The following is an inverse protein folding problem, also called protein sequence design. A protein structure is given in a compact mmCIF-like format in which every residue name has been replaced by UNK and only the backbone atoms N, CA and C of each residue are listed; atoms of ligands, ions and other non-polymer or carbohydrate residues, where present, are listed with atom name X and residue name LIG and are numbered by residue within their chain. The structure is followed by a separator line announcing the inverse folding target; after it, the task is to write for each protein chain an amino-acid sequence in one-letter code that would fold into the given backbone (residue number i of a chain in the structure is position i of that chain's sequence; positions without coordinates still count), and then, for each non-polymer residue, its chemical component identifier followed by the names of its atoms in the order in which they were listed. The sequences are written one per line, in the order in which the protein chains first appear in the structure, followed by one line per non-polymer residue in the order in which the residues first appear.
data_IF_502038018318
#
_entry.id   IF_502038018318
#
_cell.length_a   1.000
_cell.length_b   1.000
_cell.length_c   1.000
_cell.angle_alpha   90.00
_cell.angle_beta   90.00
_cell.angle_gamma   90.00
#
_symmetry.space_group_name_H-M   'P 1'
#
loop_
_entity.id
_entity.type
_entity.pdbx_description
1 polymer ?
#
# COMPACT_ATOMS: atom_id res chain seq x y z
N UNK A 1 -7.91 4.62 16.75
CA UNK A 1 -9.09 4.29 15.72
C UNK A 1 -9.12 2.67 15.49
N UNK A 2 -8.18 2.45 14.58
CA UNK A 2 -7.99 1.02 14.14
C UNK A 2 -8.58 -0.15 15.09
N UNK A 3 -8.31 -0.27 16.38
CA UNK A 3 -8.97 -0.81 17.25
C UNK A 3 -10.59 -0.62 17.68
N UNK A 4 -10.58 0.58 17.74
CA UNK A 4 -11.61 1.28 18.50
C UNK A 4 -13.07 1.09 17.49
N UNK A 5 -12.89 1.23 16.58
CA UNK A 5 -13.97 1.62 15.28
C UNK A 5 -13.85 0.15 14.90
N UNK A 6 -13.32 -1.48 14.93
CA UNK A 6 -13.23 -2.46 14.22
C UNK A 6 -14.77 -2.92 15.02
N UNK A 7 -14.92 -3.78 13.59
CA UNK A 7 -15.16 -4.20 12.32
C UNK A 7 -15.58 -3.04 11.72
N UNK A 8 -16.39 -1.82 12.10
CA UNK A 8 -17.19 -1.04 11.00
C UNK A 8 -16.11 -0.34 10.17
N UNK A 9 -14.80 0.10 10.34
CA UNK A 9 -13.80 0.72 9.11
C UNK A 9 -13.07 0.01 8.22
N UNK A 10 -13.11 -1.64 8.66
CA UNK A 10 -12.23 -2.79 7.86
C UNK A 10 -12.49 -4.34 8.41
N UNK A 11 -12.38 -5.07 7.70
CA UNK A 11 -12.25 -6.21 8.02
C UNK A 11 -11.06 -7.04 8.71
N UNK A 12 -11.04 -7.97 9.01
CA UNK A 12 -9.38 -8.29 9.66
C UNK A 12 -8.01 -7.83 8.22
N UNK A 13 -8.22 -8.13 6.97
CA UNK A 13 -7.50 -7.73 6.15
C UNK A 13 -7.00 -6.16 6.41
N UNK A 14 -7.71 -5.04 6.79
CA UNK A 14 -6.99 -3.86 7.18
C UNK A 14 -6.35 -3.86 8.44
N UNK A 15 -6.91 -4.67 9.97
CA UNK A 15 -6.01 -5.22 10.80
C UNK A 15 -4.67 -5.71 10.67
N UNK A 16 -4.65 -6.78 9.63
CA UNK A 16 -3.20 -7.00 9.22
C UNK A 16 -2.40 -6.21 8.32
N UNK A 17 -2.96 -5.42 7.36
CA UNK A 17 -2.35 -4.09 6.55
C UNK A 17 -1.46 -3.33 7.48
N UNK A 18 -2.80 -3.17 8.93
CA UNK A 18 -1.89 -2.07 9.67
C UNK A 18 -0.76 -2.88 10.65
N UNK A 19 -1.32 -3.92 10.57
CA UNK A 19 0.20 -5.04 11.51
C UNK A 19 1.49 -4.86 10.97
N UNK A 20 1.59 -5.42 9.57
CA UNK A 20 2.64 -5.67 8.95
C UNK A 20 3.12 -3.61 8.09
N UNK A 21 2.04 -2.75 8.32
CA UNK A 21 3.23 -1.47 8.23
C UNK A 21 3.43 -1.23 9.53
N UNK A 22 3.02 -1.41 10.17
CA UNK A 22 3.48 -0.67 11.72
C UNK A 22 4.76 -1.64 12.26
N UNK A 23 4.94 -3.25 11.47
CA UNK A 23 5.87 -3.72 11.65
C UNK A 23 7.01 -3.32 10.71
N UNK A 24 6.61 -2.72 9.54
CA UNK A 24 7.84 -2.60 8.85
C UNK A 24 8.54 -0.98 9.55
N UNK A 25 7.59 -0.34 10.07
CA UNK A 25 8.29 0.97 10.47
C UNK A 25 8.83 0.82 11.23
N UNK A 26 8.69 -0.09 12.50
CA UNK A 26 9.35 -0.04 13.41
C UNK A 26 10.60 -0.54 13.38
N UNK A 27 10.45 -1.52 12.68
CA UNK A 27 11.91 -2.42 12.14
C UNK A 27 13.41 -1.09 11.49
N UNK A 28 12.39 -0.35 10.66
CA UNK A 28 12.95 0.65 9.69
C UNK A 28 13.23 2.11 11.29
N UNK A 29 12.80 2.37 11.79
CA UNK A 29 13.40 2.98 13.10
C UNK A 29 14.31 2.58 13.87
N UNK A 30 14.27 1.54 14.58
CA UNK A 30 15.08 0.74 15.07
C UNK A 30 16.52 0.84 14.50
N UNK A 31 16.49 -0.29 13.33
CA UNK A 31 17.52 0.00 12.27
C UNK A 31 17.97 1.00 11.77
N UNK A 32 17.51 1.96 11.68
CA UNK A 32 18.01 3.44 10.92
C UNK A 32 17.84 2.81 8.94
N UNK A 33 17.49 2.00 8.89
CA UNK A 33 17.45 1.61 7.51
C UNK A 33 15.71 1.47 6.49
N UNK A 34 15.82 1.19 5.20
CA UNK A 34 14.80 1.17 4.18
C UNK A 34 13.95 2.69 4.60
N UNK A 35 14.07 3.30 5.35
CA UNK A 35 13.00 4.82 5.81
C UNK A 35 12.69 5.21 4.19
N UNK A 36 13.59 5.28 3.14
CA UNK A 36 12.99 5.43 2.06
C UNK A 36 11.97 4.50 1.14
N UNK A 37 12.09 4.01 1.12
CA UNK A 37 10.95 2.41 1.49
C UNK A 37 9.91 2.44 2.44
N UNK A 38 10.07 2.53 3.75
CA UNK A 38 8.82 2.85 4.36
C UNK A 38 8.14 4.16 4.20
N UNK A 39 8.84 5.49 3.35
CA UNK A 39 8.70 6.68 3.01
C UNK A 39 7.12 6.35 1.98
N UNK A 40 7.76 5.87 0.91
CA UNK A 40 7.33 5.36 -0.33
C UNK A 40 5.73 4.38 -0.11
N UNK A 41 5.81 3.75 1.39
CA UNK A 41 4.56 3.06 1.04
C UNK A 41 3.82 3.74 1.87
N UNK A 42 4.09 4.91 2.97
CA UNK A 42 3.51 5.56 3.64
C UNK A 42 2.52 6.95 3.08
N UNK A 43 3.07 7.02 2.04
CA UNK A 43 2.58 7.81 1.02
C UNK A 43 1.68 7.37 0.42
N UNK A 44 1.09 6.08 0.79
CA UNK A 44 -0.01 5.38 0.33
C UNK A 44 -1.38 5.83 0.96
N UNK A 45 -1.20 5.96 1.98
CA UNK A 45 -2.11 6.92 2.93
C UNK A 45 -2.82 7.89 3.00
N UNK A 46 -2.11 8.85 1.55
CA UNK A 46 -3.09 9.87 0.75
C UNK A 46 -4.32 9.30 0.41
N UNK A 47 -4.59 8.25 0.08
CA UNK A 47 -5.39 7.67 -0.36
C UNK A 47 -6.59 7.72 0.48
N UNK A 48 -6.42 7.40 1.77
CA UNK A 48 -7.45 7.04 3.35
C UNK A 48 -8.65 8.08 3.26
N UNK A 49 -8.17 9.39 3.19
CA UNK A 49 -9.26 10.50 4.15
C UNK A 49 -10.15 9.97 2.53
N UNK A 50 -10.04 10.17 1.53
CA UNK A 50 -11.12 9.34 0.44
C UNK A 50 -11.93 8.00 0.61
N UNK A 51 -11.34 7.09 1.57
CA UNK A 51 -11.91 5.77 1.65
C UNK A 51 -12.66 6.08 2.74
N UNK A 52 -12.39 7.31 3.81
CA UNK A 52 -12.89 7.66 5.29
C UNK A 52 -14.01 8.18 4.61
N UNK A 53 -14.14 9.50 3.97
CA UNK A 53 -15.13 10.42 3.21
C UNK A 53 -16.03 9.56 2.62
N UNK A 54 -15.92 8.21 1.81
CA UNK A 54 -16.64 7.86 0.79
C UNK A 54 -17.72 7.20 1.85
N UNK A 55 -16.68 5.97 3.41
CA UNK A 55 -17.76 5.55 4.60
C UNK A 55 -18.84 6.78 4.93
N UNK A 56 -18.15 7.73 5.81
CA UNK A 56 -19.02 8.62 6.05
C UNK A 56 -20.26 9.27 5.66
N UNK A 57 -20.24 8.94 3.96
CA UNK A 57 -21.32 9.58 2.86
C UNK A 57 -22.20 8.15 2.88
N UNK A 58 -21.58 6.70 3.04
CA UNK A 58 -22.64 5.82 3.21
C UNK A 58 -23.25 5.76 4.47
N UNK A 59 -22.94 5.84 5.57
CA UNK A 59 -23.42 6.09 6.50
C UNK A 59 -24.70 6.71 6.66
N UNK A 60 -23.93 8.22 6.55
CA UNK A 60 -25.28 9.35 5.97
C UNK A 60 -26.62 9.06 4.84
N UNK A 61 -26.19 8.07 4.29
CA UNK A 61 -27.40 7.59 3.36
C UNK A 61 -27.10 8.64 2.00
N UNK A 62 -25.60 9.04 1.94
CA UNK A 62 -25.87 9.95 1.04
C UNK A 62 -25.13 9.89 -0.33
N UNK A 63 -25.02 8.01 -0.47
CA UNK A 63 -24.77 7.58 -1.55
C UNK A 63 -24.97 8.33 -3.00
N UNK A 64 -26.50 8.91 -3.28
CA UNK A 64 -26.33 9.62 -4.51
C UNK A 64 -26.01 10.97 -4.41
N UNK A 65 -25.20 11.91 -3.88
CA UNK A 65 -24.55 13.16 -3.69
C UNK A 65 -23.79 13.07 -4.52
N UNK A 66 -23.88 14.62 -5.18
CA UNK A 66 -22.48 14.38 -6.39
C UNK A 66 -21.19 14.54 -5.75
N UNK A 67 -20.97 14.76 -4.32
CA UNK A 67 -19.94 14.36 -3.72
C UNK A 67 -19.22 12.77 -3.49
N UNK A 68 -20.39 12.18 -3.29
CA UNK A 68 -20.18 10.82 -3.07
C UNK A 68 -19.14 10.12 -4.31
N UNK A 69 -19.81 10.49 -5.42
CA UNK A 69 -19.30 10.54 -6.95
C UNK A 69 -17.91 10.51 -7.22
N UNK A 70 -18.12 12.09 -7.22
CA UNK A 70 -16.59 12.82 -7.35
C UNK A 70 -15.70 12.30 -6.36
N UNK A 71 -15.65 11.95 -5.16
CA UNK A 71 -14.73 11.72 -4.29
C UNK A 71 -14.71 10.01 -4.09
N UNK A 72 -15.50 9.35 -5.44
CA UNK A 72 -15.36 7.73 -5.54
C UNK A 72 -14.46 7.39 -7.02
N UNK A 73 -14.43 9.08 -7.72
CA UNK A 73 -13.59 9.07 -8.72
C UNK A 73 -12.23 9.94 -8.55
N UNK A 74 -11.92 10.21 -7.43
CA UNK A 74 -10.55 10.55 -6.91
C UNK A 74 -10.38 9.39 -6.40
N UNK A 75 -10.70 8.93 -5.25
CA UNK A 75 -10.54 7.50 -4.56
C UNK A 75 -9.78 6.61 -5.69
N UNK A 76 -10.52 6.37 -6.95
CA UNK A 76 -10.20 5.95 -8.00
C UNK A 76 -8.58 5.85 -8.67
N UNK A 77 -8.76 7.08 -8.95
CA UNK A 77 -7.43 7.29 -9.34
C UNK A 77 -6.09 7.72 -8.56
N UNK A 78 -6.78 8.44 -7.63
CA UNK A 78 -5.55 8.06 -6.24
C UNK A 78 -5.03 7.03 -6.04
N UNK A 79 -5.98 5.60 -6.14
CA UNK A 79 -5.47 4.37 -5.74
C UNK A 79 -4.93 3.75 -6.75
N UNK A 80 -5.12 4.13 -8.03
CA UNK A 80 -4.40 3.77 -9.03
C UNK A 80 -2.96 4.13 -8.88
N UNK A 81 -2.68 5.78 -9.03
CA UNK A 81 -1.09 6.27 -8.81
C UNK A 81 -0.83 5.68 -7.40
N UNK A 82 -1.53 6.06 -6.41
CA UNK A 82 -0.73 5.95 -5.06
C UNK A 82 -0.39 4.61 -4.60
N UNK A 83 -0.93 3.89 -5.10
CA UNK A 83 -1.24 2.22 -4.61
C UNK A 83 -0.83 1.08 -5.54
N UNK A 84 -1.20 1.40 -6.96
CA UNK A 84 -0.79 0.30 -8.26
C UNK A 84 0.66 1.04 -8.86
N UNK A 85 0.68 2.26 -9.44
CA UNK A 85 2.06 2.61 -9.87
C UNK A 85 3.53 2.71 -9.02
N UNK A 86 2.49 2.94 -7.84
CA UNK A 86 4.05 3.44 -6.83
C UNK A 86 4.06 2.10 -6.07
N UNK A 87 3.89 0.86 -6.40
CA UNK A 87 4.36 -0.24 -5.55
C UNK A 87 4.78 -1.07 -6.83
N UNK A 88 4.84 -0.66 -8.53
CA UNK A 88 5.32 -0.86 -9.37
C UNK A 88 6.39 -0.56 -9.64
N UNK A 89 6.88 1.35 -9.31
CA UNK A 89 7.87 1.85 -9.14
C UNK A 89 8.70 1.29 -8.45
N UNK A 90 7.93 0.92 -6.89
CA UNK A 90 9.16 0.04 -5.34
C UNK A 90 9.68 -0.93 -6.13
N UNK A 91 9.04 -2.14 -6.64
CA UNK A 91 9.27 -3.36 -6.38
C UNK A 91 10.56 -3.26 -8.23
N UNK A 92 9.91 -2.51 -9.07
CA UNK A 92 10.80 -2.03 -10.08
C UNK A 92 12.40 -1.66 -9.78
N UNK A 93 12.69 -0.70 -8.45
CA UNK A 93 13.38 -0.09 -8.08
C UNK A 93 14.19 -0.84 -7.18
N UNK A 94 13.14 -1.61 -6.31
CA UNK A 94 14.37 -3.15 -5.43
C UNK A 94 14.75 -3.81 -6.27
N UNK A 95 14.00 -4.04 -7.65
CA UNK A 95 15.11 -5.23 -8.33
C UNK A 95 16.65 -4.88 -9.34
N UNK A 96 15.95 -3.23 -9.61
CA UNK A 96 17.39 -2.52 -10.10
C UNK A 96 18.56 -2.76 -8.77
N UNK A 97 18.38 -1.98 -8.09
CA UNK A 97 19.21 -1.92 -6.83
C UNK A 97 19.65 -3.28 -5.96
N UNK A 98 18.46 -4.49 -6.49
CA UNK A 98 19.06 -5.21 -5.93
C UNK A 98 20.71 -5.98 -6.14
N UNK A 99 21.05 -5.77 -7.51
CA UNK A 99 22.36 -6.31 -7.86
C UNK A 99 23.72 -5.23 -7.55
N UNK A 100 23.09 -3.97 -6.96
CA UNK A 100 23.90 -3.13 -6.62
C UNK A 100 24.65 -3.62 -5.40
N UNK A 101 23.89 -4.19 -3.77
CA UNK A 101 24.52 -5.43 -3.09
C UNK A 101 25.03 -6.42 -3.36
N UNK A 102 24.94 -6.93 -4.54
CA UNK A 102 25.73 -7.83 -5.07
C UNK A 102 26.82 -7.80 -5.97
N UNK A 103 27.08 -6.61 -6.87
CA UNK A 103 28.54 -5.49 -7.62
C UNK A 103 28.99 -5.45 -7.49
N UNK A 104 29.12 -5.07 -6.05
CA UNK A 104 30.59 -5.12 -5.48
C UNK A 104 31.06 -6.78 -5.11
N UNK A 105 30.26 -7.70 -5.24
CA UNK A 105 30.52 -8.83 -4.74
C UNK A 105 31.57 -9.62 -5.98
N UNK A 106 32.45 -9.05 -6.05
CA UNK A 106 33.39 -9.77 -6.69
C UNK A 106 34.69 -10.37 -5.44
N UNK A 107 34.61 -10.02 -4.48
CA UNK A 107 35.56 -10.47 -3.60
C UNK A 107 35.27 -11.08 -2.20
N UNK A 108 35.42 -12.37 -1.97
CA UNK A 108 35.05 -13.21 -0.64
C UNK A 108 33.99 -13.74 -0.51
N UNK A 109 33.46 -15.16 -0.06
CA UNK A 109 32.15 -15.44 0.63
C UNK A 109 32.29 -14.38 1.91
N UNK A 110 33.12 -13.85 2.44
CA UNK A 110 32.96 -13.37 3.94
C UNK A 110 32.09 -12.05 3.23
N UNK A 111 32.50 -11.35 2.31
CA UNK A 111 31.51 -10.16 1.83
C UNK A 111 30.27 -10.33 1.75
N UNK A 112 29.92 -11.75 1.51
CA UNK A 112 28.09 -11.88 1.67
C UNK A 112 27.71 -11.87 3.29
N UNK A 113 28.56 -12.21 4.05
CA UNK A 113 28.22 -12.08 5.53
C UNK A 113 27.63 -10.30 5.92
N UNK A 114 28.82 -9.44 5.38
CA UNK A 114 28.73 -8.24 5.47
C UNK A 114 27.78 -7.29 4.70
N UNK A 115 27.54 -7.81 3.77
CA UNK A 115 26.37 -6.96 3.12
C UNK A 115 24.84 -7.29 3.36
N UNK A 116 24.72 -8.51 4.04
CA UNK A 116 23.86 -9.27 4.93
C UNK A 116 23.82 -8.58 6.48
N UNK A 117 25.26 -8.16 7.23
CA UNK A 117 25.16 -7.33 7.95
C UNK A 117 24.57 -6.13 7.64
N UNK A 118 24.49 -5.36 6.41
CA UNK A 118 24.41 -3.96 6.41
C UNK A 118 22.64 -3.83 6.84
N UNK A 119 21.69 -4.97 6.21
CA UNK A 119 20.38 -5.04 6.81
C UNK A 119 20.36 -6.25 7.74
N UNK A 120 20.18 -5.90 8.65
CA UNK A 120 19.97 -7.08 9.49
C UNK A 120 18.94 -8.32 8.91
N UNK A 121 18.94 -9.26 9.31
CA UNK A 121 18.36 -10.73 8.64
C UNK A 121 17.10 -10.09 8.68
N UNK A 122 16.54 -10.10 9.47
CA UNK A 122 15.15 -9.93 10.00
C UNK A 122 14.25 -8.36 9.03
N UNK A 123 15.34 -7.70 8.97
CA UNK A 123 14.78 -6.50 8.02
C UNK A 123 15.13 -6.95 5.86
N UNK A 124 15.72 -7.35 5.79
CA UNK A 124 15.64 -7.77 4.79
C UNK A 124 14.52 -8.82 4.03
N UNK A 125 14.35 -9.73 5.20
CA UNK A 125 13.39 -10.72 5.11
C UNK A 125 12.07 -9.92 4.85
N UNK A 126 11.76 -8.93 5.91
CA UNK A 126 10.63 -7.52 5.84
C UNK A 126 10.99 -7.30 4.57
N UNK A 127 12.01 -6.73 3.64
CA UNK A 127 11.23 -5.90 2.77
C UNK A 127 11.36 -7.01 1.43
N UNK A 128 11.12 -8.08 1.54
CA UNK A 128 11.07 -8.76 0.15
C UNK A 128 9.58 -9.63 0.92
N UNK A 129 9.49 -9.58 2.27
CA UNK A 129 7.68 -10.09 2.00
C UNK A 129 6.53 -9.21 2.75
N UNK A 130 6.84 -8.19 3.31
CA UNK A 130 5.56 -7.54 3.54
C UNK A 130 5.15 -6.64 2.45
N UNK A 131 6.14 -5.77 1.56
CA UNK A 131 5.53 -4.75 0.34
C UNK A 131 5.15 -5.94 -0.73
N UNK A 132 5.27 -7.45 -1.10
CA UNK A 132 4.43 -8.13 -1.61
C UNK A 132 3.36 -8.44 -1.42
N UNK A 133 3.22 -8.63 0.04
CA UNK A 133 1.51 -8.59 0.62
C UNK A 133 0.81 -7.58 0.74
N UNK A 134 1.77 -6.26 0.83
CA UNK A 134 0.80 -4.76 0.56
C UNK A 134 0.41 -4.78 -0.71
N UNK A 135 1.49 -5.43 -1.57
CA UNK A 135 0.89 -4.75 -2.51
C UNK A 135 -0.40 -5.97 -3.20
N UNK A 136 -0.57 -7.09 -2.63
CA UNK A 136 -1.74 -7.91 -3.17
C UNK A 136 -3.25 -7.58 -2.50
N UNK A 137 -2.88 -7.01 -1.28
CA UNK A 137 -3.98 -6.28 -0.70
C UNK A 137 -4.33 -5.17 -1.30
N UNK A 138 -3.78 -4.55 -1.92
CA UNK A 138 -4.07 -3.11 -2.88
C UNK A 138 -4.32 -3.49 -4.10
N UNK A 139 -4.12 -4.58 -5.27
CA UNK A 139 -4.99 -5.18 -6.13
C UNK A 139 -6.36 -5.29 -5.71
N UNK A 140 -6.33 -6.47 -4.60
CA UNK A 140 -7.59 -6.84 -4.20
C UNK A 140 -8.40 -5.47 -3.71
N UNK A 141 -7.92 -4.29 -3.27
CA UNK A 141 -8.76 -3.49 -3.12
C UNK A 141 -9.34 -2.97 -4.42
N UNK A 142 -8.48 -2.48 -5.16
CA UNK A 142 -8.87 -1.75 -6.53
C UNK A 142 -9.41 -2.41 -7.24
N UNK A 143 -9.40 -3.81 -7.38
CA UNK A 143 -10.34 -4.50 -8.09
C UNK A 143 -11.84 -4.07 -7.40
N UNK A 144 -11.88 -4.21 -6.13
CA UNK A 144 -13.03 -3.90 -5.30
C UNK A 144 -13.75 -2.63 -6.28
N UNK A 145 -13.06 -1.50 -5.65
CA UNK A 145 -13.13 -0.17 -6.10
C UNK A 145 -13.67 0.13 -7.88
N UNK A 146 -12.89 -0.63 -8.95
CA UNK A 146 -13.29 -0.85 -9.59
C UNK A 146 -14.33 -1.34 -10.62
N UNK A 147 -14.61 -2.33 -10.10
CA UNK A 147 -16.10 -2.96 -10.00
C UNK A 147 -16.94 -1.87 -9.60
N UNK A 148 -16.55 -1.27 -8.20
CA UNK A 148 -17.65 0.25 -8.16
C UNK A 148 -18.02 0.97 -9.38
N UNK A 149 -17.02 1.74 -9.41
CA UNK A 149 -17.04 2.67 -10.70
C UNK A 149 -17.66 1.99 -12.47
N UNK A 150 -17.45 0.87 -12.38
CA UNK A 150 -18.22 0.38 -13.63
C UNK A 150 -19.27 0.31 -13.43
N UNK A 151 -19.94 -0.15 -12.02
CA UNK A 151 -21.24 -0.14 -11.54
C UNK A 151 -21.90 1.22 -11.83
N UNK A 152 -21.07 2.57 -11.79
CA UNK A 152 -21.89 3.75 -11.23
C UNK A 152 -21.99 4.43 -13.22
N UNK A 153 -20.85 3.88 -13.87
CA UNK A 153 -20.55 4.31 -14.99
C UNK A 153 -21.96 3.41 -16.14
N UNK A 154 -22.10 2.39 -15.96
CA UNK A 154 -23.04 1.96 -16.64
C UNK A 154 -24.64 2.40 -16.27
N UNK A 155 -24.80 2.88 -14.97
CA UNK A 155 -25.76 2.96 -14.85
C UNK A 155 -26.28 4.39 -15.32
N UNK A 156 -25.09 5.73 -15.15
CA UNK A 156 -25.34 6.80 -15.76
C UNK A 156 -25.52 6.69 -17.65
N UNK A 157 -24.81 5.78 -18.21
CA UNK A 157 -24.99 5.47 -19.46
C UNK A 157 -26.77 4.83 -20.08
N UNK A 158 -27.39 4.12 -19.02
CA UNK A 158 -28.75 3.84 -19.11
C UNK A 158 -29.81 4.89 -18.59
N UNK A 159 -29.02 6.05 -18.36
CA UNK A 159 -30.11 7.21 -17.63
C UNK A 159 -30.15 8.19 -18.69
N UNK A 160 -29.22 7.88 -19.87
CA UNK A 160 -29.52 8.93 -20.90
C UNK A 160 -29.90 8.15 -22.45
#
# INVERSE_FOLDING_TARGET
MILYQYPALGGVEYLIHHGLSLFAITQSLFSGQAQIYILMVLFTESTTPFVNLRWYLDVAGQKNSKLYIYNGVALFLGWLVARIFLFVFYFYHMYVHFDQVSKHLTFNTAVRSLVVKLVYPLGFYSLLTVPPVLAAMNLFWFWKIARGMVRTLSKARHSQ
#
